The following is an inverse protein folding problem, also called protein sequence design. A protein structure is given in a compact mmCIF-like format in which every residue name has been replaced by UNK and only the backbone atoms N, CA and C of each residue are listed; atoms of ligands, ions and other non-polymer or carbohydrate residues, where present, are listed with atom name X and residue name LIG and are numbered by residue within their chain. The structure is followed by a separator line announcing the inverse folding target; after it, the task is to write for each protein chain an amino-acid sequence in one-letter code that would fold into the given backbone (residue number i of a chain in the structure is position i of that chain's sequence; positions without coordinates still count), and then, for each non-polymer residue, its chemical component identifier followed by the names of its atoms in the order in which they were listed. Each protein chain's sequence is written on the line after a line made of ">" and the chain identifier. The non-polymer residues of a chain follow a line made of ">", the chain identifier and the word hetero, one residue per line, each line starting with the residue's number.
data_IF_827791017081
#
_entry.id   IF_827791017081
#
_cell.length_a   1.000
_cell.length_b   1.000
_cell.length_c   1.000
_cell.angle_alpha   90.00
_cell.angle_beta   90.00
_cell.angle_gamma   90.00
#
_symmetry.space_group_name_H-M   'P 1'
#
loop_
_entity.id
_entity.type
_entity.pdbx_description
1 polymer ?
#
# COMPACT_ATOMS: atom_id res chain seq x y z
N UNK A 1 -4.48 -3.62 -8.67
CA UNK A 1 -3.48 -4.53 -8.09
C UNK A 1 -2.36 -4.20 -9.07
N UNK A 2 -1.18 -4.31 -8.81
CA UNK A 2 0.19 -4.32 -10.19
C UNK A 2 -0.34 -2.55 -11.17
N UNK A 3 -0.60 -1.78 -10.53
CA UNK A 3 0.12 -0.72 -11.36
C UNK A 3 0.64 -0.07 -10.32
N UNK A 4 1.75 0.95 -10.68
CA UNK A 4 2.77 1.74 -10.26
C UNK A 4 1.48 2.96 -9.28
N UNK A 5 2.18 3.13 -8.04
CA UNK A 5 1.72 3.92 -7.11
C UNK A 5 2.78 5.01 -6.66
N UNK A 6 2.60 6.35 -6.64
CA UNK A 6 3.67 7.76 -6.34
C UNK A 6 3.51 7.29 -4.79
N UNK A 7 4.69 7.88 -4.27
CA UNK A 7 5.32 8.13 -2.58
C UNK A 7 3.70 8.85 -1.89
N UNK A 8 3.78 8.84 -1.20
CA UNK A 8 2.85 9.69 -0.13
C UNK A 8 0.81 9.07 -0.61
N UNK A 9 0.80 8.20 -1.99
CA UNK A 9 -0.60 7.96 -1.96
C UNK A 9 -1.20 7.56 -1.10
N UNK A 10 -2.46 8.17 -1.04
CA UNK A 10 -3.23 7.16 0.12
C UNK A 10 -3.76 5.96 0.04
N UNK A 11 -3.29 4.29 0.57
CA UNK A 11 -3.76 3.60 0.43
C UNK A 11 -5.11 3.06 0.97
N UNK A 12 -4.90 3.82 1.67
CA UNK A 12 -6.25 3.19 2.69
C UNK A 12 -6.31 4.15 4.04
N UNK A 13 -7.62 4.02 4.50
CA UNK A 13 -8.02 4.76 6.13
C UNK A 13 -8.74 3.75 7.12
N UNK A 14 -8.22 3.13 8.46
CA UNK A 14 -8.40 2.83 9.20
C UNK A 14 -9.87 3.58 10.10
N UNK A 15 -10.78 3.11 10.58
CA UNK A 15 -11.40 3.16 11.25
C UNK A 15 -11.55 3.13 12.95
N UNK A 16 -12.50 3.95 13.70
CA UNK A 16 -12.85 3.12 14.82
C UNK A 16 -14.30 2.27 14.45
N UNK A 17 -14.28 2.12 15.74
CA UNK A 17 -15.36 0.87 15.70
C UNK A 17 -16.89 1.90 15.89
N UNK A 18 -16.64 3.86 15.75
CA UNK A 18 -17.94 4.23 15.75
C UNK A 18 -17.69 4.91 13.93
N UNK A 19 -16.83 4.36 13.42
CA UNK A 19 -16.51 4.75 12.09
C UNK A 19 -15.95 6.26 11.88
N UNK A 20 -14.89 7.11 13.23
CA UNK A 20 -13.96 8.14 13.13
C UNK A 20 -12.52 7.47 12.47
N UNK A 21 -11.99 8.57 11.56
CA UNK A 21 -10.49 8.29 11.17
C UNK A 21 -9.68 7.91 12.11
N UNK A 22 -9.10 7.33 12.24
CA UNK A 22 -7.83 6.96 13.50
C UNK A 22 -6.85 6.89 12.64
N UNK A 23 -6.78 6.67 11.41
CA UNK A 23 -5.27 6.61 10.43
C UNK A 23 -5.38 6.64 9.39
N UNK A 24 -4.29 7.00 8.11
CA UNK A 24 -3.98 6.63 7.11
C UNK A 24 -2.99 6.12 6.54
N UNK A 25 -2.79 4.99 5.73
CA UNK A 25 -1.83 4.15 5.36
C UNK A 25 -1.89 4.81 4.30
N UNK A 26 -0.59 5.38 3.97
CA UNK A 26 -0.03 6.18 2.56
C UNK A 26 1.19 5.36 2.25
N UNK A 27 1.00 5.88 0.87
CA UNK A 27 2.45 4.31 -0.05
C UNK A 27 3.80 4.87 0.93
N UNK A 28 4.65 4.09 0.72
CA UNK A 28 6.22 5.05 1.73
C UNK A 28 7.18 5.24 0.60
N UNK A 29 6.87 4.78 -0.74
CA UNK A 29 7.72 4.73 -1.67
C UNK A 29 6.99 4.51 -3.27
N UNK A 30 7.74 5.17 -4.18
CA UNK A 30 6.98 4.64 -5.28
C UNK A 30 7.01 2.92 -5.90
N UNK A 31 5.99 2.53 -5.93
CA UNK A 31 6.08 1.10 -5.76
C UNK A 31 4.23 0.51 -6.30
N UNK A 32 4.63 -0.66 -5.75
CA UNK A 32 3.28 -1.45 -5.81
C UNK A 32 2.49 -2.24 -4.99
N UNK A 33 1.49 -1.82 -4.73
CA UNK A 33 0.90 -2.88 -3.78
C UNK A 33 0.63 -4.37 -4.57
N UNK A 34 0.99 -5.13 -4.13
CA UNK A 34 1.24 -6.70 -4.76
C UNK A 34 0.38 -7.87 -3.72
N UNK A 35 -0.09 -7.72 -2.27
CA UNK A 35 -0.84 -8.49 -1.50
C UNK A 35 -1.78 -7.62 -0.72
N UNK A 36 -2.78 -8.00 -0.44
CA UNK A 36 -3.22 -7.31 0.76
C UNK A 36 -3.76 -8.59 1.89
N UNK A 37 -4.20 -7.82 3.68
CA UNK A 37 -4.52 -8.37 4.13
C UNK A 37 -5.94 -9.47 4.13
N UNK A 38 -6.01 -10.28 4.39
CA UNK A 38 -7.44 -11.50 3.84
C UNK A 38 -8.70 -10.86 4.82
N UNK A 39 -8.46 -10.20 6.20
CA UNK A 39 -9.19 -9.64 7.27
C UNK A 39 -9.27 -8.24 7.32
N UNK A 40 -9.92 -7.37 7.28
CA UNK A 40 -9.78 -5.86 7.18
C UNK A 40 -9.71 -5.16 8.49
N UNK A 41 -10.13 -6.09 9.81
CA UNK A 41 -9.69 -5.90 10.97
C UNK A 41 -8.23 -5.96 11.66
N UNK A 42 -7.76 -4.54 11.77
CA UNK A 42 -6.09 -4.14 12.52
C UNK A 42 -6.16 -3.49 13.50
N UNK A 43 -4.72 -4.32 14.52
CA UNK A 43 -4.37 -3.58 15.47
C UNK A 43 -3.05 -2.55 14.87
N UNK A 44 -3.14 -1.51 16.09
CA UNK A 44 -1.82 -0.90 16.11
C UNK A 44 -0.12 -1.57 15.61
N UNK A 45 0.70 -1.11 14.69
CA UNK A 45 1.71 -2.51 14.45
C UNK A 45 0.93 -2.99 13.21
N UNK A 46 0.37 -3.92 12.97
CA UNK A 46 -0.47 -4.81 12.23
C UNK A 46 -0.18 -4.26 10.87
N UNK A 47 0.65 -5.08 9.90
CA UNK A 47 0.31 -4.98 9.02
C UNK A 47 -0.78 -4.80 8.02
N UNK A 48 -0.85 -3.85 7.08
CA UNK A 48 -2.25 -3.94 6.25
C UNK A 48 -2.31 -4.52 4.56
N UNK A 49 -1.05 -4.18 3.88
CA UNK A 49 -0.94 -4.92 2.91
C UNK A 49 0.71 -5.22 2.65
N UNK A 50 1.12 -6.13 1.52
CA UNK A 50 2.74 -6.04 0.89
C UNK A 50 2.54 -5.33 -0.29
N UNK A 51 3.92 -4.44 0.22
CA UNK A 51 4.27 -3.10 -0.86
C UNK A 51 5.58 -3.88 -1.11
N UNK A 52 6.02 -3.38 -2.36
CA UNK A 52 6.90 -3.66 -3.21
C UNK A 52 7.37 -2.29 -3.84
N UNK A 53 9.00 -1.72 -3.25
CA UNK A 53 9.41 -0.44 -3.87
C UNK A 53 9.65 -0.94 -5.55
N UNK A 54 9.70 -0.29 -6.16
CA UNK A 54 10.23 -0.25 -7.60
C UNK A 54 11.56 0.97 -7.55
N UNK A 55 12.64 0.02 -8.07
CA UNK A 55 14.11 0.51 -7.94
C UNK A 55 14.39 1.18 -9.19
N UNK A 56 13.86 0.65 -10.51
CA UNK A 56 14.17 0.19 -12.06
C UNK A 56 12.86 -0.19 -12.80
N UNK A 57 12.63 0.72 -13.18
CA UNK A 57 11.60 -0.10 -15.01
C UNK A 57 12.66 0.15 -16.16
N UNK A 58 12.87 -1.09 -16.71
CA UNK A 58 13.80 -1.32 -17.75
C UNK A 58 12.78 -1.52 -19.22
N UNK A 59 13.08 -0.94 -20.23
CA UNK A 59 12.61 -1.46 -21.59
C UNK A 59 13.44 -2.15 -22.41
N UNK A 60 14.02 -2.27 -21.96
CA UNK A 60 15.60 -2.45 -22.99
C UNK A 60 15.85 -4.15 -22.92
N UNK A 61 15.22 -4.93 -22.05
CA UNK A 61 15.25 -6.03 -21.79
C UNK A 61 15.19 -7.43 -22.58
N UNK A 62 15.21 -7.11 -24.03
CA UNK A 62 15.00 -7.61 -25.15
C UNK A 62 15.16 -7.17 -26.50
N UNK A 63 16.46 -7.38 -27.28
CA UNK A 63 16.91 -6.50 -28.55
C UNK A 63 16.35 -6.63 -29.67
#
# INVERSE_FOLDING_TARGET
>A
FEKPITRDTPLGKIYNLYGEVCAEVVAPEDGVVFGLRSRPAVLEGEWCCFYGIIDEVRNDLMP
#
